data_IF_348214961564
#
_entry.id   IF_348214961564
#
_cell.length_a   1.000
_cell.length_b   1.000
_cell.length_c   1.000
_cell.angle_alpha   90.00
_cell.angle_beta   90.00
_cell.angle_gamma   90.00
#
_symmetry.space_group_name_H-M   'P 1'
#
loop_
_entity.id
_entity.type
_entity.pdbx_description
1 polymer ?
#
# COMPACT_ATOMS: atom_id res chain seq x y z
N UNK A 1 -11.72 -1.49 -8.38
CA UNK A 1 -10.99 -2.17 -7.80
C UNK A 1 -10.35 -3.35 -8.30
N UNK A 2 -9.08 -3.99 -8.73
CA UNK A 2 -8.90 -5.21 -9.38
C UNK A 2 -7.54 -5.65 -9.08
N UNK A 3 -6.91 -6.43 -9.47
CA UNK A 3 -5.99 -7.26 -9.03
C UNK A 3 -5.80 -7.78 -11.04
N UNK A 4 -4.32 -7.80 -11.18
CA UNK A 4 -3.55 -8.53 -12.09
C UNK A 4 -2.66 -9.03 -11.49
N UNK A 5 -2.07 -10.30 -11.60
CA UNK A 5 -1.20 -11.07 -12.22
C UNK A 5 0.25 -10.69 -13.10
N UNK A 6 1.52 -11.42 -13.32
CA UNK A 6 2.37 -11.21 -14.60
C UNK A 6 1.92 -11.98 -15.84
N UNK A 7 0.24 -12.81 -15.89
CA UNK A 7 -0.53 -13.05 -17.15
C UNK A 7 -1.44 -12.46 -17.29
N UNK A 8 -2.45 -12.60 -16.26
CA UNK A 8 -3.71 -11.85 -16.08
C UNK A 8 -4.20 -11.35 -15.16
N UNK A 9 -5.59 -11.07 -15.15
CA UNK A 9 -6.60 -10.30 -14.10
C UNK A 9 -7.13 -11.90 -13.36
N UNK A 10 -6.72 -11.00 -12.09
CA UNK A 10 -7.59 -12.19 -10.71
C UNK A 10 -8.88 -11.86 -10.88
N UNK A 11 -9.41 -12.70 -11.44
CA UNK A 11 -11.14 -12.19 -11.01
C UNK A 11 -11.81 -10.84 -11.48
N UNK A 12 -12.70 -10.82 -11.60
CA UNK A 12 -13.81 -9.73 -11.84
C UNK A 12 -12.94 -8.11 -11.98
N UNK A 13 -12.65 -7.22 -12.24
CA UNK A 13 -13.13 -5.90 -11.64
C UNK A 13 -14.27 -5.03 -10.91
N UNK A 14 -14.01 -4.23 -10.42
CA UNK A 14 -14.77 -4.08 -9.29
C UNK A 14 -15.77 -5.06 -8.54
N UNK A 15 -14.69 -6.16 -8.28
CA UNK A 15 -15.52 -7.45 -7.41
C UNK A 15 -14.25 -7.62 -5.96
N UNK A 16 -14.84 -6.76 -4.85
CA UNK A 16 -14.21 -7.25 -3.76
C UNK A 16 -13.98 -8.21 -3.15
N UNK A 17 -14.81 -9.31 -4.26
CA UNK A 17 -14.39 -10.71 -3.69
C UNK A 17 -12.85 -11.30 -3.96
N UNK A 18 -12.23 -10.65 -5.44
CA UNK A 18 -11.20 -11.00 -6.00
C UNK A 18 -10.37 -11.21 -4.73
N UNK A 19 -9.88 -10.26 -3.86
CA UNK A 19 -9.08 -10.08 -2.79
C UNK A 19 -8.88 -11.67 -1.62
N UNK A 20 -9.88 -12.47 -2.04
CA UNK A 20 -9.89 -13.88 -0.94
C UNK A 20 -10.00 -14.29 -1.96
N UNK A 21 -9.32 -14.28 -3.26
CA UNK A 21 -8.97 -15.45 -4.39
C UNK A 21 -7.90 -16.31 -3.98
N UNK A 22 -7.24 -17.32 -4.19
CA UNK A 22 -6.16 -17.81 -3.60
C UNK A 22 -4.98 -17.49 -4.88
N UNK A 23 -5.73 -17.04 -5.78
CA UNK A 23 -4.34 -16.44 -6.79
C UNK A 23 -4.12 -14.63 -6.63
N UNK A 24 -4.71 -14.39 -5.31
CA UNK A 24 -4.27 -13.29 -5.23
C UNK A 24 -2.59 -13.15 -4.42
N UNK A 25 -2.18 -14.18 -4.21
CA UNK A 25 -0.58 -14.10 -4.30
C UNK A 25 0.37 -14.36 -5.22
N UNK A 26 -0.45 -14.00 -5.88
CA UNK A 26 0.12 -13.60 -7.87
C UNK A 26 0.25 -11.99 -7.92
N UNK A 27 -0.54 -11.75 -7.47
CA UNK A 27 -0.79 -10.36 -7.97
C UNK A 27 0.67 -9.15 -7.88
N UNK A 28 0.55 -8.62 -8.65
CA UNK A 28 1.81 -7.53 -9.35
C UNK A 28 1.41 -6.32 -9.22
N UNK A 29 0.01 -6.03 -9.34
CA UNK A 29 -0.46 -4.56 -9.20
C UNK A 29 -1.88 -5.13 -8.61
N UNK A 30 -2.54 -4.01 -7.32
CA UNK A 30 -3.88 -3.83 -6.70
C UNK A 30 -3.80 -2.38 -7.23
N UNK A 31 -5.30 -2.74 -7.64
CA UNK A 31 -5.86 -1.24 -6.71
C UNK A 31 -7.20 -0.97 -6.65
N UNK A 32 -7.58 0.03 -5.89
CA UNK A 32 -8.87 0.52 -5.62
C UNK A 32 -8.88 2.23 -4.70
N UNK A 33 -10.55 1.90 -5.05
CA UNK A 33 -10.54 3.99 -4.56
C UNK A 33 -10.38 4.12 -3.16
N UNK A 34 -11.23 3.22 -2.31
CA UNK A 34 -10.89 3.68 -0.98
C UNK A 34 -11.50 2.04 -0.02
N UNK A 35 -10.99 2.44 1.18
CA UNK A 35 -10.90 1.49 2.02
C UNK A 35 -9.62 1.06 2.07
N UNK A 36 -8.92 -0.18 2.59
CA UNK A 36 -7.20 -1.04 3.37
C UNK A 36 -7.31 -2.28 3.13
N UNK A 37 -6.43 -2.47 2.29
CA UNK A 37 -6.16 -4.00 2.79
C UNK A 37 -5.41 -3.90 3.91
N UNK A 38 -4.90 -5.49 4.75
CA UNK A 38 -4.69 -5.90 5.07
C UNK A 38 -3.66 -7.21 5.13
N UNK A 39 -2.64 -7.02 5.58
CA UNK A 39 -1.67 -8.59 5.57
C UNK A 39 -1.48 -8.76 7.10
N UNK A 40 -1.83 -9.64 7.75
CA UNK A 40 -1.31 -10.24 8.86
C UNK A 40 0.02 -11.50 8.47
N UNK A 41 1.19 -10.52 9.00
CA UNK A 41 2.67 -10.98 9.21
C UNK A 41 2.92 -11.82 10.47
N UNK A 42 3.26 -13.45 10.53
CA UNK A 42 3.74 -13.98 11.65
C UNK A 42 4.70 -13.42 12.55
N UNK A 43 4.69 -13.51 13.73
CA UNK A 43 6.07 -13.33 14.40
C UNK A 43 7.27 -14.10 15.17
N UNK A 44 6.98 -15.41 14.07
CA UNK A 44 8.01 -16.75 14.58
C UNK A 44 9.14 -16.10 13.85
N UNK A 45 9.18 -15.34 13.06
CA UNK A 45 11.03 -14.76 12.47
C UNK A 45 11.04 -13.79 13.18
N UNK A 46 10.45 -12.65 13.86
CA UNK A 46 10.73 -11.66 14.73
C UNK A 46 11.67 -11.53 16.11
N UNK A 47 12.74 -10.79 15.80
CA UNK A 47 13.29 -11.39 17.31
C UNK A 47 13.02 -9.92 18.23
N UNK A 48 12.58 -10.36 19.52
CA UNK A 48 11.96 -9.41 20.62
C UNK A 48 12.98 -8.66 21.27
N UNK A 49 13.11 -7.54 21.76
CA UNK A 49 11.81 -6.16 21.37
C UNK A 49 12.15 -5.55 20.11
N UNK A 50 11.32 -5.28 19.31
CA UNK A 50 12.03 -4.82 18.36
C UNK A 50 11.81 -3.66 18.20
N UNK A 51 13.04 -2.79 17.55
CA UNK A 51 13.61 -1.54 17.77
C UNK A 51 12.48 -0.78 16.55
N UNK A 52 13.07 -1.09 15.65
CA UNK A 52 12.68 -0.50 13.93
C UNK A 52 11.96 -1.71 13.29
N UNK A 53 11.33 -1.07 12.70
CA UNK A 53 10.06 -1.60 11.51
C UNK A 53 10.71 -0.82 10.03
N UNK A 54 11.09 -1.45 9.28
CA UNK A 54 10.48 -0.57 8.04
C UNK A 54 9.99 -1.30 7.26
N UNK A 55 9.30 -0.69 6.19
CA UNK A 55 8.24 -0.95 5.41
C UNK A 55 8.48 -0.50 4.09
N UNK A 56 8.69 -1.00 3.00
CA UNK A 56 8.85 -0.43 1.70
C UNK A 56 7.85 -1.09 0.19
N UNK A 57 7.61 -0.23 -0.27
CA UNK A 57 6.55 -0.18 -1.19
C UNK A 57 6.65 0.33 -2.65
N UNK A 58 6.22 0.37 -3.77
CA UNK A 58 5.81 0.93 -4.61
C UNK A 58 4.35 1.12 -4.45
N UNK A 59 4.17 2.70 -5.01
CA UNK A 59 2.52 3.35 -4.80
C UNK A 59 2.60 4.18 -5.47
N UNK A 60 1.34 4.52 -5.99
CA UNK A 60 0.51 5.99 -6.68
C UNK A 60 -0.89 6.14 -6.15
N UNK A 61 -1.86 7.27 -6.31
CA UNK A 61 -3.16 7.27 -6.64
C UNK A 61 -3.43 6.81 -7.93
N UNK A 62 -4.94 6.42 -7.84
CA UNK A 62 -5.87 5.46 -8.55
C UNK A 62 -6.50 6.35 -9.37
N UNK A 63 -6.66 6.54 -10.79
CA UNK A 63 -7.67 6.96 -11.42
C UNK A 63 -8.09 6.42 -13.17
N UNK A 64 -8.94 6.28 -13.51
CA UNK A 64 -9.06 5.30 -14.87
C UNK A 64 -7.89 6.30 -16.22
N UNK A 65 -7.80 5.70 -16.61
CA UNK A 65 -6.71 5.99 -17.75
C UNK A 65 -5.05 6.77 -16.91
N UNK A 66 -4.93 6.52 -16.00
CA UNK A 66 -3.68 7.79 -15.59
C UNK A 66 -4.08 8.99 -15.42
N UNK A 67 -3.50 9.84 -13.90
CA UNK A 67 -3.58 11.71 -14.49
C UNK A 67 -2.44 11.85 -13.45
N UNK A 68 -1.02 12.91 -13.66
CA UNK A 68 -0.16 13.36 -13.11
C UNK A 68 -0.43 13.72 -11.80
N UNK A 69 -1.28 14.28 -12.01
CA UNK A 69 -1.91 15.35 -10.81
C UNK A 69 -3.03 15.20 -9.68
N UNK A 70 -3.18 13.65 -9.98
CA UNK A 70 -4.40 13.14 -9.20
C UNK A 70 -4.42 12.57 -7.87
N UNK A 71 -4.04 13.38 -6.63
CA UNK A 71 -3.56 13.28 -5.11
C UNK A 71 -4.24 12.37 -4.62
N UNK A 72 -4.24 11.21 -3.82
CA UNK A 72 -4.40 11.01 -2.66
C UNK A 72 -3.89 10.96 -1.37
N UNK A 73 -4.80 10.48 -0.62
CA UNK A 73 -3.95 10.86 1.20
C UNK A 73 -4.18 8.99 1.34
N UNK A 74 -2.86 8.82 1.04
CA UNK A 74 -2.42 6.85 1.31
C UNK A 74 -2.28 6.90 3.31
N UNK A 75 -2.61 6.49 3.89
CA UNK A 75 -2.58 5.53 5.37
C UNK A 75 -2.49 4.57 5.40
N UNK A 76 -1.40 4.91 6.39
CA UNK A 76 -0.78 2.79 6.81
C UNK A 76 -1.00 2.95 8.57
N UNK A 77 -1.50 1.74 8.86
CA UNK A 77 -1.98 1.49 10.23
C UNK A 77 -1.13 0.38 10.26
N UNK A 78 -0.64 -0.08 11.33
CA UNK A 78 -0.48 -1.04 12.20
C UNK A 78 -0.93 -1.55 13.55
N UNK A 79 -1.52 -2.92 13.68
CA UNK A 79 -2.26 -3.06 14.57
C UNK A 79 -3.33 -2.22 15.19
N UNK A 80 -3.70 -1.75 14.40
CA UNK A 80 -4.85 -0.25 14.17
C UNK A 80 -4.78 0.71 14.65
N UNK A 81 -3.38 1.22 14.88
CA UNK A 81 -2.96 2.15 14.68
C UNK A 81 -2.59 3.10 13.66
N UNK A 82 -3.17 3.87 13.41
CA UNK A 82 -2.68 5.22 12.59
C UNK A 82 -1.12 5.79 12.66
N UNK A 83 -0.35 4.69 11.73
CA UNK A 83 1.44 5.54 12.01
C UNK A 83 1.24 6.44 11.25
N UNK A 84 0.86 6.89 10.21
CA UNK A 84 0.75 8.54 9.51
C UNK A 84 -0.12 8.15 8.27
N UNK A 85 0.28 9.38 7.31
CA UNK A 85 -0.93 9.20 6.05
C UNK A 85 0.31 10.10 5.22
N UNK A 86 0.74 9.63 3.85
CA UNK A 86 0.97 10.20 2.93
C UNK A 86 0.57 10.62 1.88
N UNK A 87 0.39 11.92 1.01
CA UNK A 87 -0.27 12.45 -0.09
C UNK A 87 0.21 12.05 -1.61
N UNK A 88 -0.37 10.84 -2.45
CA UNK A 88 0.96 10.72 -3.14
C UNK A 88 -0.15 11.79 -4.48
N UNK A 89 1.26 12.55 -5.25
CA UNK A 89 1.18 13.37 -6.15
C UNK A 89 0.06 12.90 -7.24
N UNK A 90 0.06 11.94 -7.92
CA UNK A 90 -0.28 11.48 -8.99
C UNK A 90 -0.47 9.98 -9.39
N UNK A 91 -1.28 9.86 -10.28
CA UNK A 91 -1.33 8.30 -10.86
C UNK A 91 -0.40 8.41 -11.92
N UNK A 92 0.20 7.79 -12.64
CA UNK A 92 1.87 7.47 -13.30
C UNK A 92 1.94 6.87 -14.05
N UNK A 93 1.64 7.13 -15.37
CA UNK A 93 1.75 6.03 -17.02
C UNK A 93 2.35 6.46 -18.27
N UNK A 94 2.95 7.83 -18.16
CA UNK A 94 3.70 8.31 -19.51
C UNK A 94 4.58 7.16 -20.15
N UNK A 95 5.20 6.59 -19.48
CA UNK A 95 6.24 5.54 -19.89
C UNK A 95 5.91 4.09 -19.18
N UNK A 96 6.41 2.91 -19.91
CA UNK A 96 6.00 1.37 -18.86
C UNK A 96 6.99 1.28 -17.71
N UNK A 97 5.62 0.78 -17.05
CA UNK A 97 6.48 0.60 -15.82
C UNK A 97 7.09 -1.06 -15.51
N UNK A 98 7.88 -1.10 -14.58
CA UNK A 98 8.95 -2.23 -14.47
C UNK A 98 8.04 -3.12 -13.94
N UNK A 99 7.20 -2.60 -13.27
CA UNK A 99 6.47 -4.23 -12.51
C UNK A 99 4.71 -4.78 -12.59
N UNK A 100 4.59 -3.83 -14.09
CA UNK A 100 3.33 -4.13 -15.20
C UNK A 100 3.79 -5.41 -15.91
N UNK A 101 2.68 -6.16 -15.99
CA UNK A 101 2.54 -6.99 -16.54
C UNK A 101 2.14 -6.80 -18.06
N UNK A 102 3.13 -7.44 -18.80
CA UNK A 102 3.43 -7.38 -20.88
C UNK A 102 2.26 -7.13 -21.44
N UNK A 103 0.67 -7.58 -21.16
CA UNK A 103 -0.33 -7.16 -20.98
C UNK A 103 -1.16 -5.88 -21.08
N UNK A 104 -0.51 -5.04 -19.58
CA UNK A 104 -1.20 -3.77 -19.52
C UNK A 104 -1.08 -3.05 -19.86
N UNK A 105 -2.40 -2.32 -19.96
CA UNK A 105 -2.66 -0.84 -21.40
C UNK A 105 -1.65 0.36 -21.09
N UNK A 106 -0.82 0.30 -22.00
CA UNK A 106 -0.03 1.44 -22.21
C UNK A 106 -0.80 2.95 -21.18
N UNK A 107 -2.10 2.70 -21.62
CA UNK A 107 -2.97 4.07 -21.35
C UNK A 107 -3.34 4.26 -19.12
N UNK A 108 -3.00 3.52 -18.86
CA UNK A 108 -3.56 3.16 -17.80
C UNK A 108 -2.17 3.07 -16.47
N UNK A 109 -2.06 3.07 -15.46
CA UNK A 109 -1.07 3.20 -14.25
C UNK A 109 -0.32 2.48 -14.77
N UNK A 110 1.17 3.34 -14.91
CA UNK A 110 2.26 2.15 -15.41
C UNK A 110 3.45 2.49 -14.18
N UNK A 111 3.49 2.95 -13.38
CA UNK A 111 4.51 2.91 -12.17
C UNK A 111 4.33 3.93 -10.78
N UNK A 112 4.77 3.59 -9.56
CA UNK A 112 4.48 4.55 -8.88
C UNK A 112 5.51 5.08 -8.22
N UNK A 113 5.41 5.77 -6.89
CA UNK A 113 6.77 6.45 -6.13
C UNK A 113 7.21 5.47 -5.24
N UNK A 114 8.46 4.59 -5.21
CA UNK A 114 8.85 3.94 -4.09
C UNK A 114 8.62 4.61 -2.73
N UNK A 115 8.40 3.98 -1.71
CA UNK A 115 8.22 4.61 -0.64
C UNK A 115 8.60 3.84 0.24
N UNK A 116 9.39 4.42 1.10
CA UNK A 116 9.96 3.93 3.13
C UNK A 116 9.61 4.24 4.00
N UNK A 117 8.72 3.41 4.64
CA UNK A 117 7.63 3.89 6.24
C UNK A 117 9.23 3.48 7.13
N UNK A 118 9.21 4.14 8.24
CA UNK A 118 10.24 3.70 9.04
C UNK A 118 9.86 3.98 10.84
N UNK A 119 9.48 3.58 11.78
CA UNK A 119 8.45 3.59 12.86
C UNK A 119 10.09 2.94 13.79
N UNK A 120 10.24 4.10 14.33
CA UNK A 120 11.09 3.75 15.95
C UNK A 120 10.64 4.10 17.04
N UNK A 121 11.75 4.09 18.33
CA UNK A 121 11.78 5.05 19.16
C UNK A 121 11.10 6.46 19.24
N UNK A 122 11.61 7.32 18.48
CA UNK A 122 11.26 8.35 17.87
C UNK A 122 9.88 8.86 16.84
N UNK A 123 9.43 8.05 16.80
CA UNK A 123 7.84 8.18 15.86
C UNK A 123 8.50 7.55 14.66
N UNK A 124 7.57 7.75 13.75
CA UNK A 124 7.09 7.33 12.41
C UNK A 124 7.90 8.41 11.22
N UNK A 125 8.32 7.84 9.95
CA UNK A 125 9.45 8.50 9.08
C UNK A 125 8.78 8.08 7.61
N UNK A 126 8.12 8.84 7.02
CA UNK A 126 7.89 8.44 5.32
C UNK A 126 9.46 9.39 4.51
N UNK A 127 10.37 8.14 3.90
CA UNK A 127 11.24 8.42 3.35
C UNK A 127 12.12 9.76 3.68
N UNK A 128 12.44 9.34 5.04
CA UNK A 128 13.62 9.86 6.38
C UNK A 128 12.73 11.31 7.14
N UNK A 129 11.93 11.98 6.48
CA UNK A 129 11.04 12.55 7.37
C UNK A 129 9.95 12.14 7.85
N UNK A 130 10.31 12.68 9.24
CA UNK A 130 9.28 12.34 10.50
C UNK A 130 7.86 13.02 9.99
N UNK A 131 6.43 12.15 9.75
CA UNK A 131 5.27 12.76 9.77
C UNK A 131 4.51 12.18 10.89
N UNK A 132 4.68 11.09 11.90
CA UNK A 132 4.23 11.01 12.99
C UNK A 132 5.00 10.95 14.27
N UNK A 133 4.12 11.12 15.39
CA UNK A 133 5.02 10.87 16.69
C UNK A 133 4.58 9.36 17.09
N UNK A 134 4.02 8.75 16.37
CA UNK A 134 3.66 7.24 17.10
C UNK A 134 4.83 6.01 16.42
N UNK A 135 5.30 5.58 17.91
CA UNK A 135 6.43 4.88 18.27
C UNK A 135 6.47 2.99 17.92
N UNK A 136 7.10 2.68 17.90
CA UNK A 136 7.68 1.11 17.92
C UNK A 136 6.44 1.29 19.57
N UNK A 137 6.73 1.18 20.72
CA UNK A 137 6.23 0.74 21.68
C UNK A 137 4.89 1.17 21.74
N UNK A 138 4.15 2.29 20.84
CA UNK A 138 2.70 2.23 21.04
C UNK A 138 1.90 1.53 19.95
N UNK A 139 2.48 0.81 18.85
CA UNK A 139 2.14 -0.62 17.98
C UNK A 139 1.84 -1.75 18.88
N UNK A 140 2.23 -2.11 20.41
CA UNK A 140 2.19 -2.90 21.53
C UNK A 140 2.31 -4.18 20.57
N UNK A 141 3.29 -4.41 19.68
CA UNK A 141 3.40 -5.92 19.01
C UNK A 141 3.50 -6.65 19.58
N UNK A 142 3.83 -7.24 20.67
CA UNK A 142 3.91 -8.36 21.62
C UNK A 142 2.53 -8.39 22.38
N UNK A 143 1.59 -8.06 22.26
CA UNK A 143 0.77 -8.42 22.62
C UNK A 143 -0.80 -8.78 21.79
N UNK A 144 0.03 -8.39 20.28
CA UNK A 144 -0.86 -9.14 19.15
C UNK A 144 -0.36 -10.62 18.61
N UNK A 145 -1.56 -11.79 18.67
CA UNK A 145 -1.15 -12.79 17.47
C UNK A 145 -0.45 -12.68 16.26
N UNK A 146 -0.47 -11.79 15.52
CA UNK A 146 0.50 -11.29 14.60
C UNK A 146 0.55 -9.69 14.28
N UNK A 147 1.23 -9.52 13.12
CA UNK A 147 1.05 -7.85 13.07
C UNK A 147 0.39 -7.31 12.14
N UNK A 148 -0.87 -6.81 12.08
CA UNK A 148 -1.69 -6.33 10.92
C UNK A 148 -1.27 -5.21 10.36
N UNK A 149 -0.68 -5.14 9.39
CA UNK A 149 -0.42 -3.87 8.44
C UNK A 149 -1.48 -3.74 7.70
N UNK A 150 -1.92 -3.02 7.51
CA UNK A 150 -3.08 -1.98 6.34
C UNK A 150 -2.43 -0.95 5.57
N UNK A 151 -3.27 -0.66 4.83
CA UNK A 151 -2.34 0.40 3.82
C UNK A 151 -3.82 0.57 2.58
N UNK A 152 -4.18 2.10 2.75
CA UNK A 152 -5.22 2.16 2.24
C UNK A 152 -5.32 4.02 1.99
N UNK A 153 -7.05 3.98 1.67
CA UNK A 153 -7.32 5.66 1.50
C UNK A 153 -8.54 5.66 2.02
N UNK A 154 -8.83 6.80 3.28
CA UNK A 154 -9.64 6.69 3.90
C UNK A 154 -10.85 7.14 3.31
N UNK A 155 -12.19 6.76 3.80
CA UNK A 155 -13.30 7.47 2.75
C UNK A 155 -13.37 9.18 3.19
N UNK A 156 -12.96 9.74 4.19
CA UNK A 156 -12.99 11.27 4.74
C UNK A 156 -11.78 11.80 4.63
N UNK A 157 -10.83 11.10 4.06
CA UNK A 157 -9.70 12.15 3.22
C UNK A 157 -9.80 12.87 2.46
N UNK A 158 -8.81 14.12 2.83
CA UNK A 158 -8.97 14.93 1.87
C UNK A 158 -9.09 14.83 0.65
N UNK A 159 -7.69 14.11 -0.08
CA UNK A 159 -7.79 13.42 -0.78
C UNK A 159 -8.16 11.81 -1.59
N UNK A 160 -9.24 12.07 -1.71
CA UNK A 160 -10.15 10.19 -1.77
C UNK A 160 -9.49 10.01 -3.64
N UNK A 161 -8.38 9.91 -3.24
CA UNK A 161 -7.95 9.29 -5.17
C UNK A 161 -7.56 7.98 -4.94
N UNK A 162 -8.26 7.28 -4.50
CA UNK A 162 -7.62 6.08 -4.94
C UNK A 162 -5.92 5.25 -4.56
N UNK A 163 -5.69 4.28 -5.04
CA UNK A 163 -4.16 3.81 -4.59
C UNK A 163 -3.99 2.84 -5.70
N UNK A 164 -2.78 2.43 -6.01
CA UNK A 164 -1.87 1.49 -6.82
C UNK A 164 -1.22 1.31 -5.49
N UNK A 165 -1.03 -0.15 -5.79
CA UNK A 165 -0.01 -0.82 -4.97
C UNK A 165 0.37 -2.06 -6.10
N UNK A 166 1.87 -1.54 -6.01
CA UNK A 166 2.95 -2.52 -7.39
C UNK A 166 4.03 -3.37 -6.38
N UNK A 167 4.20 -4.95 -6.66
CA UNK A 167 4.81 -5.96 -5.68
C UNK A 167 5.04 -7.06 -7.03
N UNK A 168 5.79 -7.83 -6.70
CA UNK A 168 6.17 -9.35 -6.92
C UNK A 168 5.87 -10.15 -6.46
#
# INVERSE_FOLDING_TARGET
CGMVSTANYIGPVDDTDIFFSPDRIKAQLIWFTSGALEWRITKHSVTMPLKEMLISFEACSEVPCHRNDHKSDITMWINDVEVGTWTSPGDFGERRGQLNPPFWPLKNTQYGIWTSWRIDDKGTFFNGRQISSVTMQQLNIPSHPYISLKIGVKKDAKNVGGINLFGE
#
